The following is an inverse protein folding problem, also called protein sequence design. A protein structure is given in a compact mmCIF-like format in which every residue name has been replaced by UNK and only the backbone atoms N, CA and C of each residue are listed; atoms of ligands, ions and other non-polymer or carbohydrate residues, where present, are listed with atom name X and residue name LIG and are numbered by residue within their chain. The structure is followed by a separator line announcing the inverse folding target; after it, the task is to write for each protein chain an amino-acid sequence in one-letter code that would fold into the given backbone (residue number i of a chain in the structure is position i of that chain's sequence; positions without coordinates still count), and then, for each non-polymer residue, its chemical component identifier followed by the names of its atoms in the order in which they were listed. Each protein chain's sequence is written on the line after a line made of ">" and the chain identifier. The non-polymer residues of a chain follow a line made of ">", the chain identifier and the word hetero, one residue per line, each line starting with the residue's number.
data_IF_741072697146
#
_entry.id   IF_741072697146
#
_cell.length_a   1.000
_cell.length_b   1.000
_cell.length_c   1.000
_cell.angle_alpha   90.00
_cell.angle_beta   90.00
_cell.angle_gamma   90.00
#
_symmetry.space_group_name_H-M   'P 1'
#
loop_
_entity.id
_entity.type
_entity.pdbx_description
1 polymer ?
#
# COMPACT_ATOMS: atom_id res chain seq x y z
N UNK A 1 32.20 -30.88 20.20
CA UNK A 1 30.83 -30.41 19.35
C UNK A 1 29.95 -29.67 19.54
N UNK A 2 30.28 -28.43 19.17
CA UNK A 2 28.97 -27.45 19.91
C UNK A 2 27.93 -27.62 19.00
N UNK A 3 26.94 -28.09 19.67
CA UNK A 3 25.78 -27.94 18.89
C UNK A 3 25.16 -26.55 18.86
N UNK A 4 24.98 -26.40 17.40
CA UNK A 4 24.71 -24.90 16.70
C UNK A 4 22.76 -25.21 17.20
N UNK A 5 22.61 -24.61 18.26
CA UNK A 5 21.19 -24.21 18.80
C UNK A 5 20.32 -23.53 17.61
N UNK A 6 19.43 -23.97 16.91
CA UNK A 6 18.89 -23.42 15.80
C UNK A 6 18.00 -22.63 16.58
N UNK A 7 17.97 -21.18 16.66
CA UNK A 7 17.12 -20.41 17.48
C UNK A 7 16.22 -19.85 16.35
N UNK A 8 15.32 -20.72 16.52
CA UNK A 8 14.22 -20.57 15.75
C UNK A 8 13.72 -18.88 15.78
N UNK A 9 13.92 -18.13 15.13
CA UNK A 9 13.48 -16.88 15.33
C UNK A 9 11.89 -16.41 15.76
N UNK A 10 11.81 -16.08 16.84
CA UNK A 10 10.33 -15.84 17.31
C UNK A 10 9.92 -14.58 16.81
N UNK A 11 8.24 -14.86 17.19
CA UNK A 11 7.32 -13.75 16.28
C UNK A 11 7.14 -12.81 16.94
N UNK A 12 7.81 -11.07 16.99
CA UNK A 12 7.14 -10.22 17.87
C UNK A 12 5.88 -9.94 17.56
N UNK A 13 5.03 -9.83 18.20
CA UNK A 13 3.84 -8.91 17.85
C UNK A 13 4.13 -7.43 18.64
N UNK A 14 3.85 -6.33 17.40
CA UNK A 14 4.00 -5.01 17.54
C UNK A 14 2.29 -4.21 18.17
N UNK A 15 2.59 -4.14 19.20
CA UNK A 15 1.72 -2.45 19.65
C UNK A 15 1.59 -1.35 19.47
N UNK A 16 0.83 -0.64 19.44
CA UNK A 16 0.44 -0.12 19.09
C UNK A 16 2.14 1.31 19.66
N UNK A 17 2.22 2.20 18.80
CA UNK A 17 3.15 3.39 19.28
C UNK A 17 4.65 2.91 18.54
N UNK A 18 5.29 4.06 18.08
CA UNK A 18 6.78 3.64 17.20
C UNK A 18 7.66 2.68 17.62
N UNK A 19 8.32 2.30 16.84
CA UNK A 19 9.32 1.09 17.35
C UNK A 19 10.52 1.08 15.93
N UNK A 20 11.53 1.01 16.35
CA UNK A 20 12.63 0.63 15.02
C UNK A 20 13.08 -0.66 15.38
N UNK A 21 13.63 -1.81 14.79
CA UNK A 21 14.32 -2.71 14.57
C UNK A 21 14.85 -2.97 13.24
N UNK A 22 15.76 -3.16 13.63
CA UNK A 22 17.03 -3.10 12.55
C UNK A 22 16.98 -2.85 11.56
N UNK A 23 17.19 -1.40 10.94
CA UNK A 23 16.71 -0.55 9.93
C UNK A 23 14.89 -0.37 9.37
N UNK A 24 14.24 -1.22 10.24
CA UNK A 24 12.55 -1.41 10.05
C UNK A 24 12.31 0.24 10.73
N UNK A 25 11.35 1.13 10.87
CA UNK A 25 10.81 2.25 11.39
C UNK A 25 9.44 1.72 10.92
N UNK A 26 8.91 1.71 12.22
CA UNK A 26 7.59 1.29 11.97
C UNK A 26 6.21 1.71 13.23
N UNK A 27 5.63 2.26 13.00
CA UNK A 27 4.54 2.99 13.67
C UNK A 27 2.93 2.46 13.77
N UNK A 28 2.33 1.79 14.23
CA UNK A 28 0.71 1.45 14.59
C UNK A 28 0.06 2.35 15.48
N UNK A 29 -1.00 2.64 14.85
CA UNK A 29 -1.92 3.69 15.61
C UNK A 29 -3.13 3.06 15.40
N UNK A 30 -3.80 2.26 16.27
CA UNK A 30 -5.07 1.35 15.85
C UNK A 30 -6.78 1.68 15.75
N UNK A 31 -6.50 3.76 16.27
CA UNK A 31 -7.76 4.13 16.25
C UNK A 31 -7.38 5.29 15.82
N UNK A 32 -6.67 5.38 14.54
CA UNK A 32 -6.95 6.77 13.48
C UNK A 32 -8.15 7.09 13.26
N UNK A 33 -8.63 6.22 12.61
CA UNK A 33 -9.76 6.31 12.57
C UNK A 33 -10.63 5.97 13.79
N UNK A 34 -11.69 6.99 14.07
CA UNK A 34 -12.83 6.46 14.81
C UNK A 34 -13.57 4.73 13.95
N UNK A 35 -13.98 4.20 14.58
CA UNK A 35 -15.09 3.31 14.57
C UNK A 35 -16.10 3.30 13.19
N UNK A 36 -16.89 4.57 13.89
CA UNK A 36 -18.07 5.06 12.38
C UNK A 36 -17.32 5.48 11.15
N UNK A 37 -16.51 6.28 11.25
CA UNK A 37 -15.80 7.01 10.09
C UNK A 37 -15.43 5.88 9.28
N UNK A 38 -14.48 4.84 10.06
CA UNK A 38 -14.12 3.80 9.25
C UNK A 38 -15.31 2.88 8.52
N UNK A 39 -16.48 2.29 9.72
CA UNK A 39 -17.55 1.54 8.60
C UNK A 39 -17.88 2.58 7.71
N UNK A 40 -18.22 3.48 7.90
CA UNK A 40 -18.30 4.86 6.76
C UNK A 40 -17.79 4.56 5.54
N UNK A 41 -16.89 4.68 5.98
CA UNK A 41 -15.82 5.25 4.45
C UNK A 41 -15.94 3.39 3.53
N UNK A 42 -15.99 2.56 4.78
CA UNK A 42 -15.70 0.82 4.07
C UNK A 42 -16.72 0.77 3.04
N UNK A 43 -17.93 1.28 3.49
CA UNK A 43 -19.20 1.04 2.46
C UNK A 43 -19.00 1.82 1.54
N UNK A 44 -18.81 3.41 2.04
CA UNK A 44 -18.25 4.57 0.26
C UNK A 44 -17.58 3.90 -0.37
N UNK A 45 -16.01 3.30 -0.18
CA UNK A 45 -15.52 2.78 -0.98
C UNK A 45 -15.69 1.43 -1.69
N UNK A 46 -16.51 0.67 -1.12
CA UNK A 46 -16.81 -0.33 -1.61
C UNK A 46 -18.17 -0.13 -2.76
N UNK A 47 -18.51 1.05 -2.57
CA UNK A 47 -19.37 1.53 -4.08
C UNK A 47 -18.73 2.15 -4.95
N UNK A 48 -17.69 3.01 -4.74
CA UNK A 48 -17.52 4.05 -5.52
C UNK A 48 -16.00 3.80 -6.29
N UNK A 49 -15.28 2.57 -5.94
CA UNK A 49 -14.13 1.97 -6.31
C UNK A 49 -14.49 1.35 -7.43
N UNK A 50 -13.86 1.29 -8.62
CA UNK A 50 -13.71 0.55 -10.21
C UNK A 50 -12.86 -0.81 -9.57
N UNK A 51 -13.61 -1.55 -9.24
CA UNK A 51 -12.68 -2.61 -8.33
C UNK A 51 -12.36 -3.56 -9.31
N UNK A 52 -11.08 -4.01 -9.64
CA UNK A 52 -10.50 -4.77 -10.83
C UNK A 52 -9.54 -5.61 -10.46
N UNK A 53 -9.20 -6.90 -10.75
CA UNK A 53 -8.74 -7.98 -10.50
C UNK A 53 -7.38 -8.01 -11.18
N UNK A 54 -6.19 -7.12 -10.16
CA UNK A 54 -4.91 -6.82 -11.30
C UNK A 54 -4.02 -8.29 -11.27
N UNK A 55 -2.94 -8.82 -13.17
CA UNK A 55 -2.64 -9.77 -12.92
C UNK A 55 -1.03 -9.27 -12.55
N UNK A 56 0.11 -10.00 -12.21
CA UNK A 56 1.25 -10.34 -12.16
C UNK A 56 1.98 -11.43 -12.86
N UNK A 57 2.95 -10.88 -13.04
CA UNK A 57 3.75 -12.09 -14.24
C UNK A 57 4.73 -12.46 -13.23
N UNK A 58 4.35 -13.60 -13.09
CA UNK A 58 5.43 -14.77 -12.09
C UNK A 58 5.63 -15.72 -13.24
N UNK A 59 7.20 -16.01 -13.24
CA UNK A 59 8.19 -16.43 -14.33
C UNK A 59 7.68 -16.84 -15.20
N UNK A 60 7.20 -15.58 -16.40
CA UNK A 60 6.82 -15.37 -17.13
C UNK A 60 5.07 -15.40 -17.68
N UNK A 61 4.70 -16.33 -17.06
CA UNK A 61 3.36 -16.19 -16.27
C UNK A 61 2.34 -15.21 -16.11
N UNK A 62 1.39 -14.64 -16.51
CA UNK A 62 0.26 -13.87 -15.92
C UNK A 62 -0.76 -14.93 -15.05
N UNK A 63 -0.60 -14.34 -13.69
CA UNK A 63 -1.79 -14.84 -12.72
C UNK A 63 -2.45 -13.33 -12.19
N UNK A 64 -3.79 -13.91 -11.59
CA UNK A 64 -4.79 -13.29 -11.41
C UNK A 64 -3.86 -12.91 -9.82
N UNK A 65 -4.35 -11.70 -9.44
CA UNK A 65 -3.36 -11.33 -7.97
C UNK A 65 -5.06 -12.00 -6.86
N UNK A 66 -4.60 -12.32 -6.03
CA UNK A 66 -5.85 -12.96 -4.81
C UNK A 66 -6.49 -11.96 -4.07
N UNK A 67 -6.60 -10.71 -4.43
CA UNK A 67 -7.15 -9.44 -4.50
C UNK A 67 -7.58 -8.97 -5.19
N UNK A 68 -8.73 -7.62 -5.05
CA UNK A 68 -9.12 -6.73 -5.87
C UNK A 68 -8.45 -5.14 -6.04
N UNK A 69 -7.86 -4.86 -6.54
CA UNK A 69 -7.28 -3.43 -6.08
C UNK A 69 -7.85 -2.12 -7.53
N UNK A 70 -7.91 -0.76 -6.86
CA UNK A 70 -7.48 0.15 -7.86
C UNK A 70 -6.35 1.38 -7.04
N UNK A 71 -6.02 2.03 -8.27
CA UNK A 71 -5.00 2.70 -7.73
C UNK A 71 -5.70 4.16 -8.18
N UNK A 72 -5.38 5.29 -7.16
CA UNK A 72 -5.69 6.86 -7.11
C UNK A 72 -4.51 7.54 -7.05
N UNK A 73 -4.66 9.01 -7.46
CA UNK A 73 -3.03 9.64 -7.45
C UNK A 73 -3.36 10.77 -8.62
N UNK A 74 -2.67 11.65 -8.32
CA UNK A 74 -2.42 12.24 -9.61
C UNK A 74 -1.94 12.04 -10.75
N UNK A 75 -2.53 12.88 -11.72
CA UNK A 75 -1.62 12.00 -13.24
C UNK A 75 -0.91 11.88 -13.55
N UNK A 76 0.33 12.27 -12.66
CA UNK A 76 1.67 11.98 -12.77
C UNK A 76 1.88 11.13 -12.08
N UNK A 77 1.50 10.38 -10.96
CA UNK A 77 2.09 9.38 -10.04
C UNK A 77 1.57 8.01 -10.99
N UNK A 78 2.11 7.97 -11.92
CA UNK A 78 2.50 6.29 -12.84
C UNK A 78 4.10 6.03 -12.06
N UNK A 79 3.60 4.56 -11.90
CA UNK A 79 4.62 3.58 -11.52
C UNK A 79 4.67 2.25 -12.22
N UNK A 80 5.22 1.79 -12.15
CA UNK A 80 5.48 0.05 -12.50
C UNK A 80 5.71 -1.10 -11.67
N UNK A 81 4.28 -2.02 -11.50
CA UNK A 81 4.73 -3.14 -10.92
C UNK A 81 4.41 -4.06 -11.57
N UNK A 82 5.36 -5.53 -11.02
CA UNK A 82 5.70 -6.25 -11.96
C UNK A 82 5.49 -6.57 -13.37
N UNK A 83 6.01 -5.60 -14.02
CA UNK A 83 6.21 -5.24 -15.35
C UNK A 83 4.70 -4.59 -16.43
N UNK A 84 3.97 -4.45 -15.48
CA UNK A 84 2.30 -3.78 -15.58
C UNK A 84 2.44 -2.39 -15.07
N UNK A 85 2.82 -1.68 -16.09
CA UNK A 85 2.42 0.17 -15.75
C UNK A 85 0.70 0.33 -15.40
N UNK A 86 1.05 1.05 -13.90
CA UNK A 86 -0.50 1.65 -13.38
C UNK A 86 -0.53 2.92 -13.89
N UNK A 87 -1.64 3.40 -13.92
CA UNK A 87 -2.40 4.92 -14.50
C UNK A 87 -3.08 5.05 -13.06
N UNK A 88 -3.01 5.98 -12.48
CA UNK A 88 -3.59 6.28 -11.71
C UNK A 88 -5.25 7.15 -11.68
N UNK A 89 -6.68 6.62 -11.35
CA UNK A 89 -7.62 6.78 -11.32
C UNK A 89 -7.34 8.64 -10.77
N UNK A 90 -8.54 9.17 -11.19
CA UNK A 90 -8.49 10.86 -10.08
C UNK A 90 -9.19 10.67 -8.62
N UNK A 91 -8.48 11.33 -8.11
CA UNK A 91 -8.98 11.37 -6.73
C UNK A 91 -10.44 11.35 -6.12
N UNK A 92 -10.86 10.14 -5.68
CA UNK A 92 -12.39 10.32 -4.58
C UNK A 92 -12.10 11.57 -3.30
N UNK A 93 -13.34 12.46 -3.07
CA UNK A 93 -13.56 13.38 -2.09
C UNK A 93 -12.60 12.35 -0.79
N UNK A 94 -13.48 11.72 -0.59
CA UNK A 94 -13.10 10.98 1.08
C UNK A 94 -11.41 10.28 0.83
N UNK A 95 -10.83 9.53 -0.37
CA UNK A 95 -9.23 9.95 -0.12
C UNK A 95 -8.61 10.18 -0.23
N UNK A 96 -9.02 11.70 -0.91
CA UNK A 96 -8.20 13.25 -0.73
C UNK A 96 -8.32 13.84 0.66
N UNK A 97 -9.58 13.64 1.58
CA UNK A 97 -9.74 14.37 2.89
C UNK A 97 -8.88 13.00 3.99
N UNK A 98 -8.78 11.83 3.76
CA UNK A 98 -7.84 10.99 4.72
C UNK A 98 -6.45 10.99 4.34
N UNK A 99 -6.34 11.48 2.60
CA UNK A 99 -4.69 11.83 2.34
C UNK A 99 -4.42 13.22 3.32
N UNK A 100 -4.75 14.21 3.36
CA UNK A 100 -4.90 15.68 3.84
C UNK A 100 -4.61 15.35 5.49
N UNK A 101 -5.52 14.25 5.83
CA UNK A 101 -5.59 13.93 7.35
C UNK A 101 -3.79 13.57 7.63
N UNK A 102 -3.45 12.13 6.99
CA UNK A 102 -2.76 11.91 7.40
C UNK A 102 -1.09 12.56 7.10
N UNK A 103 -1.33 13.36 5.81
CA UNK A 103 -0.11 14.09 5.64
C UNK A 103 -0.08 15.19 6.87
N UNK A 104 -1.08 15.52 7.61
CA UNK A 104 -0.97 16.20 8.75
C UNK A 104 -0.40 15.44 10.38
N UNK A 105 -0.71 14.03 9.86
CA UNK A 105 -0.32 13.28 11.56
C UNK A 105 1.13 13.37 11.01
N UNK A 106 1.87 12.89 9.89
CA UNK A 106 3.23 11.89 9.53
C UNK A 106 3.89 13.53 9.07
N UNK A 107 3.70 14.23 8.64
CA UNK A 107 4.47 15.57 7.92
C UNK A 107 5.29 15.12 6.93
N UNK A 108 4.62 14.16 6.10
CA UNK A 108 4.97 13.71 4.74
C UNK A 108 3.79 13.88 4.01
N UNK A 109 4.25 13.87 2.52
CA UNK A 109 3.60 13.70 1.58
C UNK A 109 3.51 13.12 0.33
N UNK A 110 1.79 12.67 0.10
CA UNK A 110 2.17 11.21 -0.50
C UNK A 110 1.07 11.92 -2.23
N UNK A 111 1.64 11.26 -2.89
CA UNK A 111 0.60 11.52 -4.07
C UNK A 111 -0.12 10.54 -4.85
N UNK A 112 0.27 9.43 -4.27
CA UNK A 112 -0.87 8.03 -4.92
C UNK A 112 -1.14 7.29 -3.82
N UNK A 113 -2.08 6.34 -4.09
CA UNK A 113 -2.84 5.50 -2.77
C UNK A 113 -3.61 4.46 -3.68
N UNK A 114 -3.10 3.22 -3.39
CA UNK A 114 -3.42 2.06 -3.72
C UNK A 114 -4.16 1.40 -2.68
N UNK A 115 -5.62 1.10 -3.67
CA UNK A 115 -6.72 0.82 -2.89
C UNK A 115 -6.97 -0.66 -3.19
N UNK A 116 -6.97 -1.60 -2.08
CA UNK A 116 -6.61 -3.32 -1.99
C UNK A 116 -7.84 -3.53 -1.30
N UNK A 117 -8.41 -4.34 -1.67
CA UNK A 117 -9.84 -5.49 -1.34
C UNK A 117 -9.52 -7.15 -1.36
N UNK A 118 -9.55 -7.23 -0.15
CA UNK A 118 -9.41 -8.74 0.39
C UNK A 118 -10.82 -9.33 0.67
N UNK A 119 -11.55 -9.69 -0.24
CA UNK A 119 -13.26 -10.22 -0.19
C UNK A 119 -13.44 -11.23 0.91
N UNK A 120 -12.10 -12.21 1.13
CA UNK A 120 -12.36 -13.20 2.36
C UNK A 120 -10.95 -13.21 2.79
N UNK A 121 -10.76 -14.40 4.04
CA UNK A 121 -9.65 -15.20 4.45
C UNK A 121 -8.71 -15.89 3.08
N UNK A 122 -9.46 -16.07 1.85
CA UNK A 122 -8.52 -16.22 0.91
C UNK A 122 -7.80 -15.56 -0.03
N UNK A 123 -8.25 -14.07 0.04
CA UNK A 123 -7.70 -13.44 -0.87
C UNK A 123 -6.23 -12.77 0.76
N UNK A 124 -4.94 -12.67 -0.22
CA UNK A 124 -4.07 -12.60 0.22
C UNK A 124 -2.74 -11.45 -0.48
N UNK A 125 -1.94 -10.96 -0.03
CA UNK A 125 -1.10 -10.52 -0.57
C UNK A 125 0.50 -11.41 -0.12
N UNK A 126 1.41 -11.90 -0.94
CA UNK A 126 2.60 -13.07 -1.11
C UNK A 126 3.73 -11.78 -0.23
N UNK A 127 4.96 -12.97 -0.15
CA UNK A 127 6.00 -11.85 0.64
C UNK A 127 6.30 -10.96 -0.56
N UNK A 128 6.77 -9.78 -0.68
CA UNK A 128 6.64 -8.57 -1.25
C UNK A 128 7.02 -7.05 -0.45
N UNK A 129 7.62 -6.31 -1.05
CA UNK A 129 8.87 -4.95 -0.48
C UNK A 129 7.96 -3.91 -1.48
N UNK A 130 7.52 -2.84 -1.08
CA UNK A 130 7.03 -1.71 -1.84
C UNK A 130 8.56 -0.57 -2.09
N UNK A 131 9.65 -1.49 -2.85
CA UNK A 131 10.52 -1.07 -3.30
C UNK A 131 10.87 -0.66 -5.56
N UNK A 132 9.62 -0.21 -5.64
CA UNK A 132 10.08 0.37 -6.78
C UNK A 132 10.20 1.41 -6.97
N UNK A 133 11.63 1.55 -8.11
CA UNK A 133 12.28 2.78 -8.18
C UNK A 133 11.59 3.99 -8.24
N UNK A 134 10.28 3.93 -8.67
CA UNK A 134 9.81 5.21 -8.56
C UNK A 134 9.40 5.74 -7.21
N UNK A 135 9.24 4.78 -6.14
CA UNK A 135 9.11 5.34 -4.91
C UNK A 135 10.60 5.90 -4.12
N UNK A 136 11.41 5.93 -4.75
CA UNK A 136 12.94 6.48 -4.60
C UNK A 136 13.47 6.22 -3.13
N UNK A 137 14.81 6.12 -2.68
CA UNK A 137 15.39 5.86 -1.45
C UNK A 137 14.30 6.08 -0.18
N UNK A 138 14.52 4.92 0.66
CA UNK A 138 13.87 4.76 2.30
C UNK A 138 12.28 5.26 2.18
N UNK A 139 11.38 5.25 1.10
CA UNK A 139 9.88 5.43 1.06
C UNK A 139 9.26 5.52 2.23
N UNK A 140 8.59 6.91 2.53
CA UNK A 140 7.38 6.55 4.14
C UNK A 140 5.93 5.95 3.26
N UNK A 141 5.47 5.34 3.88
CA UNK A 141 4.39 4.34 3.22
C UNK A 141 3.32 4.47 4.58
N UNK A 142 2.21 4.87 4.01
CA UNK A 142 1.08 5.28 4.90
C UNK A 142 -0.26 4.17 4.65
N UNK A 143 -0.40 2.82 5.82
CA UNK A 143 -1.38 1.55 5.46
C UNK A 143 -2.47 2.22 6.49
N UNK A 144 -3.85 2.80 5.31
CA UNK A 144 -5.00 2.19 6.31
C UNK A 144 -5.43 1.30 6.55
N UNK A 145 -6.02 0.26 7.39
CA UNK A 145 -7.41 -0.37 7.16
C UNK A 145 -8.42 -0.31 7.99
N UNK A 146 -9.37 -0.66 6.89
CA UNK A 146 -10.73 -0.63 6.92
C UNK A 146 -11.48 -2.44 7.37
N UNK A 147 -12.60 -2.24 7.88
CA UNK A 147 -13.45 -3.67 7.67
C UNK A 147 -12.79 -4.88 8.54
N UNK A 148 -12.26 -6.08 8.17
CA UNK A 148 -11.86 -7.21 9.16
C UNK A 148 -10.49 -6.90 9.59
N UNK A 149 -10.06 -7.25 10.15
CA UNK A 149 -8.66 -7.50 10.68
C UNK A 149 -8.38 -8.29 10.48
N UNK A 150 -6.67 -8.34 9.88
CA UNK A 150 -6.07 -9.44 9.40
C UNK A 150 -4.83 -9.13 10.19
N UNK A 151 -3.76 -10.22 9.85
CA UNK A 151 -2.30 -10.24 10.52
C UNK A 151 -1.33 -9.48 9.17
N UNK A 152 -0.74 -8.67 9.44
CA UNK A 152 0.40 -8.34 8.68
C UNK A 152 1.63 -8.89 9.35
N UNK A 153 2.89 -9.30 8.50
CA UNK A 153 3.74 -10.11 9.07
C UNK A 153 5.38 -9.55 8.00
N UNK A 154 5.93 -9.24 9.05
CA UNK A 154 7.49 -9.19 8.28
C UNK A 154 8.70 -9.95 8.81
N UNK A 155 9.51 -10.05 7.37
CA UNK A 155 10.47 -10.75 7.75
C UNK A 155 11.53 -9.99 7.45
N UNK A 156 13.28 -9.77 7.60
CA UNK A 156 13.86 -9.47 7.39
C UNK A 156 14.26 -9.89 6.07
N UNK A 157 15.06 -9.30 5.21
CA UNK A 157 15.32 -10.49 3.96
C UNK A 157 16.68 -10.84 3.70
N UNK A 158 18.03 -10.73 4.56
CA UNK A 158 19.42 -11.21 4.23
C UNK A 158 19.30 -12.57 5.78
N UNK A 159 19.00 -11.48 7.20
CA UNK A 159 19.25 -12.05 8.03
C UNK A 159 18.11 -13.52 8.79
N UNK A 160 18.04 -14.62 9.30
CA UNK A 160 17.42 -15.91 9.77
C UNK A 160 17.26 -15.51 11.07
N UNK A 161 18.47 -14.78 11.62
CA UNK A 161 18.29 -14.88 12.89
C UNK A 161 17.69 -13.78 13.50
N UNK A 162 16.87 -12.78 12.96
CA UNK A 162 15.83 -11.60 13.34
C UNK A 162 14.71 -12.12 13.19
N UNK A 163 14.01 -11.82 14.64
CA UNK A 163 13.21 -12.05 14.85
C UNK A 163 11.70 -11.88 13.62
N UNK A 164 10.73 -12.45 13.44
CA UNK A 164 9.47 -11.85 12.48
C UNK A 164 8.66 -10.93 13.10
N UNK A 165 8.31 -9.73 12.82
CA UNK A 165 7.08 -8.81 13.27
C UNK A 165 6.05 -9.29 12.73
N UNK A 166 4.86 -8.81 13.42
CA UNK A 166 3.80 -9.05 13.56
C UNK A 166 2.84 -8.08 14.04
N UNK A 167 1.80 -7.27 13.03
CA UNK A 167 0.66 -6.76 13.65
C UNK A 167 -0.88 -7.01 13.14
N UNK A 168 -1.63 -6.91 14.02
CA UNK A 168 -3.25 -7.18 13.84
C UNK A 168 -3.60 -6.04 13.16
N UNK A 169 -3.89 -5.74 11.61
CA UNK A 169 -4.53 -4.90 11.79
C UNK A 169 -6.10 -4.50 11.72
N UNK A 170 -6.01 -3.28 12.64
CA UNK A 170 -7.74 -3.50 13.07
C UNK A 170 -8.69 -2.48 12.20
N UNK A 171 -9.87 -2.41 12.44
CA UNK A 171 -10.17 -1.55 11.52
C UNK A 171 -10.38 -0.06 11.90
N UNK A 172 -10.58 0.64 11.14
CA UNK A 172 -10.00 2.29 11.50
C UNK A 172 -8.05 2.46 11.65
N UNK A 173 -7.17 1.28 11.45
CA UNK A 173 -5.75 1.81 12.07
C UNK A 173 -5.14 2.25 10.84
N UNK A 174 -3.83 2.86 11.57
CA UNK A 174 -2.79 3.61 10.85
C UNK A 174 -1.29 2.80 10.85
N UNK A 175 -1.45 2.35 9.74
CA UNK A 175 0.52 1.67 10.21
C UNK A 175 1.39 2.37 9.05
N UNK A 176 2.19 3.07 9.55
CA UNK A 176 3.19 3.92 8.92
C UNK A 176 4.81 3.02 8.83
N UNK A 177 5.03 3.07 7.49
CA UNK A 177 6.52 2.08 7.47
C UNK A 177 7.30 3.03 6.90
N UNK A 178 8.77 3.55 7.41
CA UNK A 178 9.34 4.48 6.89
C UNK A 178 10.96 3.83 7.37
N UNK A 179 12.38 4.53 6.89
CA UNK A 179 13.29 4.57 6.42
C UNK A 179 14.01 3.00 6.34
N UNK A 180 14.48 2.00 6.30
CA UNK A 180 15.29 0.95 5.55
C UNK A 180 14.27 0.12 5.63
N UNK A 181 12.92 0.34 5.86
CA UNK A 181 11.93 -0.73 5.92
C UNK A 181 11.54 -1.51 4.62
N UNK A 182 11.45 -0.70 3.57
CA UNK A 182 11.48 -1.38 2.11
C UNK A 182 12.77 -2.05 1.73
N UNK A 183 13.41 -1.39 1.99
CA UNK A 183 14.77 -1.95 1.54
C UNK A 183 15.57 -3.31 2.16
N UNK A 184 15.62 -3.53 3.59
CA UNK A 184 15.63 -4.78 4.08
C UNK A 184 14.54 -5.65 5.19
N UNK A 185 13.05 -5.30 5.16
CA UNK A 185 12.93 -5.93 5.06
C UNK A 185 11.31 -6.95 4.08
N UNK A 186 10.83 -7.84 4.41
CA UNK A 186 9.52 -7.63 3.26
C UNK A 186 8.26 -8.51 3.99
N UNK A 187 7.42 -7.65 3.80
CA UNK A 187 5.92 -7.99 4.45
C UNK A 187 4.70 -8.59 3.56
N UNK A 188 3.99 -9.60 4.29
CA UNK A 188 2.96 -10.12 3.85
C UNK A 188 1.35 -9.89 4.59
N UNK A 189 0.35 -9.85 3.73
CA UNK A 189 -0.76 -10.69 4.00
C UNK A 189 -1.23 -12.00 4.12
N UNK A 190 -1.04 -12.57 5.11
CA UNK A 190 -1.18 -14.14 4.87
C UNK A 190 -2.75 -14.54 4.14
N UNK A 191 -2.77 -15.25 3.98
CA UNK A 191 -4.21 -16.10 3.93
C UNK A 191 -4.45 -16.37 5.54
N UNK A 192 -5.97 -16.98 6.02
CA UNK A 192 -6.67 -17.03 6.88
C UNK A 192 -7.09 -18.17 7.00
N UNK A 193 -7.91 -19.66 7.48
CA UNK A 193 -9.02 -20.65 7.38
C UNK A 193 -9.99 -19.90 8.14
N UNK A 194 -9.63 -18.98 8.68
CA UNK A 194 -10.88 -18.13 10.10
C UNK A 194 -11.96 -17.66 8.61
N UNK A 195 -12.90 -17.61 9.28
CA UNK A 195 -14.18 -16.74 8.13
C UNK A 195 -13.70 -15.56 8.55
N UNK A 196 -13.40 -14.41 7.69
CA UNK A 196 -13.26 -12.99 7.40
C UNK A 196 -14.25 -12.36 6.85
N UNK A 197 -14.41 -11.79 6.87
CA UNK A 197 -15.48 -10.31 6.12
C UNK A 197 -14.08 -9.66 5.35
N UNK A 198 -14.95 -8.61 4.52
CA UNK A 198 -14.52 -7.87 3.85
C UNK A 198 -13.63 -7.48 4.66
N UNK A 199 -12.22 -7.27 3.67
CA UNK A 199 -11.29 -5.71 4.37
C UNK A 199 -10.48 -4.84 3.12
N UNK A 200 -10.42 -3.78 3.57
CA UNK A 200 -10.06 -2.67 2.69
C UNK A 200 -8.32 -2.17 3.22
N UNK A 201 -7.66 -1.91 2.41
CA UNK A 201 -6.33 -1.41 2.31
C UNK A 201 -5.80 -0.18 1.65
N UNK A 202 -5.87 0.77 2.33
CA UNK A 202 -5.18 2.07 1.34
C UNK A 202 -4.01 2.25 1.80
N UNK A 203 -3.41 2.04 0.58
CA UNK A 203 -1.45 2.22 1.17
C UNK A 203 -1.10 3.56 -0.03
N UNK A 204 -0.79 4.32 0.94
CA UNK A 204 -0.47 6.16 0.42
C UNK A 204 0.76 5.68 0.41
N UNK A 205 1.36 6.28 -0.59
CA UNK A 205 2.85 6.40 -1.44
C UNK A 205 3.24 8.10 -1.96
N UNK A 206 4.23 8.12 -1.97
CA UNK A 206 5.08 9.16 -2.59
C UNK A 206 5.27 8.73 -3.98
N UNK A 207 5.03 8.82 -5.28
CA UNK A 207 5.79 8.28 -6.32
C UNK A 207 6.56 9.58 -6.98
N UNK A 208 7.89 9.28 -6.93
CA UNK A 208 8.70 10.29 -7.42
C UNK A 208 8.79 10.72 -9.16
N UNK A 209 8.38 11.66 -9.57
CA UNK A 209 8.39 12.18 -11.22
C UNK A 209 10.05 11.07 -11.63
N UNK A 210 9.98 10.54 -12.99
CA UNK A 210 11.01 10.17 -13.67
C UNK A 210 11.41 11.82 -14.19
N UNK A 211 12.23 12.40 -14.16
CA UNK A 211 12.90 13.58 -14.65
C UNK A 211 13.12 12.90 -16.09
N UNK A 212 12.57 13.13 -17.27
CA UNK A 212 12.99 12.54 -18.40
C UNK A 212 11.96 12.34 -20.15
N UNK A 213 11.06 12.23 -19.24
CA UNK A 213 9.79 12.11 -20.18
C UNK A 213 9.56 13.83 -21.10
N UNK A 214 10.11 13.92 -21.66
CA UNK A 214 9.54 15.39 -22.84
C UNK A 214 8.13 15.75 -22.39
N UNK A 215 7.86 16.61 -22.21
CA UNK A 215 6.68 17.14 -22.30
C UNK A 215 5.80 17.04 -22.86
N UNK A 216 4.41 16.71 -22.30
CA UNK A 216 3.05 16.33 -23.60
C UNK A 216 2.97 17.07 -24.76
N UNK A 217 3.43 16.77 -25.82
CA UNK A 217 3.44 17.94 -26.93
C UNK A 217 1.43 18.01 -27.10
N UNK A 218 1.37 19.48 -26.43
CA UNK A 218 0.21 20.24 -26.92
C UNK A 218 -0.24 20.23 -28.04
N UNK A 219 -1.63 19.15 -28.32
CA UNK A 219 -2.71 19.23 -29.35
C UNK A 219 -2.57 20.78 -29.67
N UNK A 220 -2.09 20.95 -31.46
CA UNK A 220 -2.62 22.19 -32.24
C UNK A 220 -4.09 22.39 -31.94
N UNK A 221 -4.25 23.64 -31.03
CA UNK A 221 -5.76 23.61 -31.37
C UNK A 221 -5.69 24.62 -33.15
N UNK A 222 -6.47 23.54 -33.85
CA UNK A 222 -6.45 24.11 -34.90
C UNK A 222 -7.72 25.43 -34.75
N UNK A 223 -7.16 26.54 -34.60
CA UNK A 223 -7.70 27.81 -35.31
C UNK A 223 -7.88 27.70 -36.32
N UNK A 224 -8.89 27.50 -37.46
CA UNK A 224 -8.86 27.91 -38.58
C UNK A 224 -10.42 28.89 -38.94
N UNK A 225 -10.28 30.09 -39.09
CA UNK A 225 -11.34 30.47 -39.65
C UNK A 225 -12.97 30.82 -39.12
N UNK A 226 -13.05 32.31 -38.40
CA UNK A 226 -13.75 33.41 -38.67
C UNK A 226 -14.45 33.76 -40.16
N UNK A 227 -15.92 33.30 -40.28
CA UNK A 227 -15.94 34.60 -41.10
C UNK A 227 -17.44 34.47 -40.96
N UNK A 228 -18.10 35.55 -40.26
CA UNK A 228 -19.65 36.28 -40.44
C UNK A 228 -20.09 36.31 -42.36
N UNK A 229 -21.10 35.67 -42.68
CA UNK A 229 -22.19 36.47 -43.05
C UNK A 229 -23.36 35.15 -43.25
#
# INVERSE_FOLDING_TARGET
>A
MGASSNRIAQTISLSAGHKKFHGADIEYVPRFLSREEADELTETLKLKVPWRQPKVRIFGSLYPCPRLAASYGDQRAIYQYSGVTNYPLMWLTELSELRCRIENYTEDSFNSVLVNCYRTGLDSMGWHRDNEPELGIDPVIASITLGSSRRFVMRHCKRRDVSRLEVSLENGSLLIMRGQTQSLWQHTVPKTRMTTGLRLNLTFRNVLWKRGCSEFQSDPISEEFSSCE
#
